data_IF_330928806999
#
_entry.id   IF_330928806999
#
_cell.length_a   1.000
_cell.length_b   1.000
_cell.length_c   1.000
_cell.angle_alpha   90.00
_cell.angle_beta   90.00
_cell.angle_gamma   90.00
#
_symmetry.space_group_name_H-M   'P 1'
#
loop_
_entity.id
_entity.type
_entity.pdbx_description
1 polymer ?
#
# COMPACT_ATOMS: atom_id res chain seq x y z
N UNK A 1 38.57 15.78 44.16
CA UNK A 1 37.24 14.53 43.80
C UNK A 1 36.37 15.17 43.49
N UNK A 2 35.42 13.94 42.92
CA UNK A 2 34.57 13.31 42.93
C UNK A 2 34.13 12.62 42.70
N UNK A 3 33.49 11.63 43.32
CA UNK A 3 33.33 9.50 42.98
C UNK A 3 31.80 9.75 42.25
N UNK A 4 32.11 9.51 40.81
CA UNK A 4 31.17 8.18 40.71
C UNK A 4 31.35 6.77 41.05
N UNK A 5 30.83 6.62 42.69
CA UNK A 5 30.34 5.02 42.42
C UNK A 5 29.39 4.88 42.51
N UNK A 6 29.17 3.78 41.23
CA UNK A 6 28.29 3.16 40.54
C UNK A 6 27.39 2.34 42.06
N UNK A 7 26.59 2.62 42.40
CA UNK A 7 25.54 2.10 44.07
C UNK A 7 24.13 1.33 42.95
N UNK A 8 24.43 0.13 43.10
CA UNK A 8 23.12 -1.00 42.36
C UNK A 8 22.46 -0.89 43.85
N UNK A 9 21.15 0.28 44.14
CA UNK A 9 19.77 -0.44 44.59
C UNK A 9 18.75 1.25 44.06
N UNK A 10 17.78 0.63 43.91
CA UNK A 10 16.27 0.98 43.56
C UNK A 10 16.74 2.65 44.26
N UNK A 11 16.40 3.65 43.27
CA UNK A 11 16.23 5.02 43.14
C UNK A 11 15.40 5.51 42.19
N UNK A 12 14.09 5.88 42.07
CA UNK A 12 13.16 6.63 41.34
C UNK A 12 13.59 8.25 41.40
N UNK A 13 14.93 8.36 41.33
CA UNK A 13 15.07 9.68 41.54
C UNK A 13 15.79 10.12 39.84
N UNK A 14 15.30 10.86 39.03
CA UNK A 14 15.96 11.10 37.70
C UNK A 14 16.45 12.59 38.17
N UNK A 15 17.56 12.69 37.88
CA UNK A 15 18.33 13.61 38.26
C UNK A 15 17.54 15.20 37.57
N UNK A 16 16.71 15.25 36.81
CA UNK A 16 15.82 16.00 36.19
C UNK A 16 14.32 16.67 37.76
N UNK A 17 14.58 16.10 38.80
CA UNK A 17 13.50 16.57 39.55
C UNK A 17 13.69 17.87 40.41
N UNK A 18 15.43 18.19 40.04
CA UNK A 18 14.92 19.91 41.30
C UNK A 18 16.19 21.05 40.64
N UNK A 19 15.81 21.18 39.21
CA UNK A 19 16.18 22.39 38.92
C UNK A 19 15.02 23.37 38.23
N UNK A 20 15.31 24.65 38.44
CA UNK A 20 14.62 25.47 37.82
C UNK A 20 14.48 26.17 36.12
N UNK A 21 14.19 26.92 36.05
CA UNK A 21 13.77 26.94 34.38
C UNK A 21 14.22 26.51 33.63
N UNK A 22 13.92 25.38 32.81
CA UNK A 22 14.49 24.41 31.73
C UNK A 22 15.21 25.19 30.95
N UNK A 23 16.50 24.39 31.48
CA UNK A 23 17.22 24.63 29.98
C UNK A 23 17.79 23.52 29.26
N UNK A 24 17.41 23.03 28.24
CA UNK A 24 17.53 21.64 27.60
C UNK A 24 19.05 21.44 27.37
N UNK A 25 19.60 21.65 28.03
CA UNK A 25 21.29 21.48 27.69
C UNK A 25 21.99 20.20 28.09
N UNK A 26 21.30 19.11 28.60
CA UNK A 26 21.80 17.95 28.98
C UNK A 26 21.13 16.61 28.39
N UNK A 27 21.96 16.10 27.11
CA UNK A 27 21.01 15.17 26.65
C UNK A 27 20.52 13.80 27.45
N UNK A 28 20.47 13.60 28.61
CA UNK A 28 20.65 12.61 29.75
C UNK A 28 18.98 13.03 30.06
N UNK A 29 18.45 14.12 29.96
CA UNK A 29 17.14 14.46 30.14
C UNK A 29 16.48 14.51 28.76
N UNK A 30 16.56 14.57 27.89
CA UNK A 30 15.76 14.30 26.77
C UNK A 30 15.98 12.46 26.49
N UNK A 31 14.49 11.90 26.58
CA UNK A 31 13.90 11.02 26.45
C UNK A 31 14.82 11.21 24.59
N UNK A 32 15.40 10.02 23.99
CA UNK A 32 15.40 9.98 22.24
C UNK A 32 13.99 9.20 22.17
N UNK A 33 13.38 10.16 21.71
CA UNK A 33 11.90 9.37 20.97
C UNK A 33 13.24 8.78 19.36
N UNK A 34 13.30 7.56 19.46
CA UNK A 34 13.25 6.85 18.19
C UNK A 34 12.51 7.04 17.29
N UNK A 35 12.70 8.11 16.58
CA UNK A 35 11.10 8.49 15.46
C UNK A 35 10.96 6.85 15.22
N UNK A 36 10.34 5.95 15.18
CA UNK A 36 10.02 4.85 14.42
C UNK A 36 9.92 5.81 12.79
N UNK A 37 10.90 5.54 11.90
CA UNK A 37 10.28 5.82 10.42
C UNK A 37 9.69 5.31 9.61
N UNK A 38 8.51 5.72 9.25
CA UNK A 38 7.80 5.51 9.14
C UNK A 38 7.33 6.44 7.89
N UNK A 39 7.13 5.93 6.57
CA UNK A 39 6.86 5.74 5.03
C UNK A 39 5.14 5.71 4.95
N UNK A 40 4.94 6.91 4.12
CA UNK A 40 3.90 6.47 2.89
C UNK A 40 4.16 6.24 1.66
N UNK A 41 3.70 5.31 0.47
CA UNK A 41 4.08 5.63 -0.91
C UNK A 41 3.04 5.28 -1.15
N UNK A 42 2.39 6.51 -1.91
CA UNK A 42 1.38 6.79 -3.05
C UNK A 42 1.16 6.07 -4.78
N UNK A 43 -0.12 5.98 -4.82
CA UNK A 43 0.07 5.62 -6.00
C UNK A 43 -1.21 5.79 -6.74
N UNK A 44 -1.59 6.20 -7.93
CA UNK A 44 -2.23 7.34 -8.72
C UNK A 44 -2.44 7.09 -9.77
N UNK A 45 -3.48 6.82 -10.56
CA UNK A 45 -3.99 6.78 -12.26
C UNK A 45 -3.49 8.66 -12.49
N UNK A 46 -3.65 9.00 -11.86
CA UNK A 46 -3.71 10.72 -12.25
C UNK A 46 -4.20 10.92 -13.42
N UNK A 47 -3.46 11.26 -15.35
CA UNK A 47 -4.58 11.54 -15.90
C UNK A 47 -4.97 10.23 -16.57
N UNK A 48 -4.03 9.10 -16.32
CA UNK A 48 -4.16 7.74 -16.96
C UNK A 48 -5.20 7.51 -16.15
N UNK A 49 -6.08 6.02 -17.01
CA UNK A 49 -7.51 5.32 -16.51
C UNK A 49 -6.88 4.11 -16.34
N UNK A 50 -7.14 3.35 -15.24
CA UNK A 50 -7.24 1.98 -14.83
C UNK A 50 -8.41 1.28 -15.65
N UNK A 51 -7.89 0.17 -16.11
CA UNK A 51 -8.37 -0.69 -17.48
C UNK A 51 -8.65 -1.95 -16.41
N UNK A 52 -9.92 -2.78 -16.25
CA UNK A 52 -9.71 -4.38 -15.48
C UNK A 52 -10.89 -5.16 -16.29
N UNK A 53 -10.21 -5.88 -16.67
CA UNK A 53 -11.43 -6.97 -17.50
C UNK A 53 -11.76 -8.48 -16.79
N UNK A 54 -12.52 -8.93 -16.43
CA UNK A 54 -12.95 -10.13 -15.62
C UNK A 54 -12.15 -11.25 -16.54
N UNK A 55 -12.85 -11.13 -17.80
CA UNK A 55 -13.04 -12.90 -18.48
C UNK A 55 -11.38 -13.21 -18.86
N UNK A 56 -10.46 -12.31 -18.52
CA UNK A 56 -8.92 -12.92 -19.21
C UNK A 56 -7.91 -12.49 -17.74
N UNK A 57 -8.13 -12.39 -16.84
CA UNK A 57 -7.65 -12.66 -15.32
C UNK A 57 -6.52 -10.90 -15.44
N UNK A 58 -7.42 -10.13 -16.45
CA UNK A 58 -6.55 -8.61 -16.64
C UNK A 58 -6.36 -7.64 -15.63
N UNK A 59 -5.86 -7.02 -15.01
CA UNK A 59 -5.60 -6.32 -14.16
C UNK A 59 -4.81 -5.00 -14.58
N UNK A 60 -5.68 -3.61 -13.86
CA UNK A 60 -4.92 -2.67 -13.94
C UNK A 60 -3.57 -2.58 -13.19
N UNK A 61 -2.49 -2.12 -12.75
CA UNK A 61 -1.23 -1.94 -12.51
C UNK A 61 -1.02 -0.41 -11.84
N UNK A 62 -0.89 0.18 -11.24
CA UNK A 62 -1.05 1.74 -11.34
C UNK A 62 0.20 2.02 -10.53
N UNK A 63 0.40 3.32 -10.74
CA UNK A 63 1.55 4.15 -10.60
C UNK A 63 1.91 5.81 -10.01
N UNK A 64 2.55 6.22 -10.82
CA UNK A 64 3.01 7.88 -10.41
C UNK A 64 2.33 8.62 -11.06
N UNK A 65 1.05 8.56 -11.74
CA UNK A 65 0.13 9.36 -12.13
C UNK A 65 0.02 8.39 -13.76
N UNK A 66 0.40 7.27 -14.38
CA UNK A 66 0.09 6.67 -14.87
C UNK A 66 -0.99 4.96 -14.35
N UNK A 67 -1.31 4.71 -15.81
CA UNK A 67 -2.06 3.26 -15.56
C UNK A 67 -1.78 2.32 -16.76
N UNK A 68 -0.83 0.79 -16.67
CA UNK A 68 -0.90 -0.15 -17.32
C UNK A 68 -1.42 -1.41 -17.31
N UNK A 69 -2.22 -1.87 -18.16
CA UNK A 69 -2.93 -3.05 -18.04
C UNK A 69 -2.08 -4.50 -18.10
N UNK A 70 -2.07 -5.19 -17.04
CA UNK A 70 -1.30 -6.40 -16.78
C UNK A 70 -1.91 -7.82 -16.85
N UNK A 71 -1.77 -8.64 -17.27
CA UNK A 71 -1.85 -10.61 -16.95
C UNK A 71 -1.85 -10.74 -15.71
N UNK A 72 -2.90 -11.14 -15.02
CA UNK A 72 -2.73 -11.95 -13.46
C UNK A 72 -2.59 -13.31 -14.01
N UNK A 73 -1.92 -14.04 -13.91
CA UNK A 73 -1.80 -15.72 -13.69
C UNK A 73 -1.53 -16.23 -12.55
N UNK A 74 -1.83 -17.14 -12.21
CA UNK A 74 -2.06 -18.15 -10.73
C UNK A 74 -1.23 -17.15 -9.70
N UNK A 75 -1.71 -15.86 -9.55
CA UNK A 75 -1.18 -14.55 -8.66
C UNK A 75 0.10 -14.37 -8.83
N UNK A 76 0.44 -14.53 -10.12
CA UNK A 76 2.00 -13.94 -10.92
C UNK A 76 1.31 -12.81 -12.08
N UNK A 77 2.35 -12.02 -12.14
CA UNK A 77 2.30 -11.02 -13.29
C UNK A 77 3.67 -10.88 -13.37
N UNK A 78 4.23 -10.79 -15.33
CA UNK A 78 5.44 -11.02 -15.67
C UNK A 78 5.47 -9.90 -16.33
N UNK A 79 5.91 -9.00 -16.11
CA UNK A 79 6.68 -8.08 -16.56
C UNK A 79 7.66 -7.59 -17.20
N UNK A 80 8.05 -8.49 -18.21
CA UNK A 80 9.46 -8.73 -19.21
C UNK A 80 9.21 -8.09 -20.44
N UNK A 81 9.73 -7.21 -20.88
CA UNK A 81 9.89 -6.54 -22.22
C UNK A 81 8.10 -5.51 -21.89
N UNK A 82 7.66 -5.54 -21.07
CA UNK A 82 6.38 -4.23 -20.86
C UNK A 82 7.11 -3.22 -19.81
N UNK A 83 6.17 -1.84 -19.96
CA UNK A 83 6.40 -1.43 -18.99
C UNK A 83 6.19 -1.55 -17.69
N UNK A 84 6.71 -1.04 -16.74
CA UNK A 84 6.35 -1.05 -15.19
C UNK A 84 5.92 0.36 -14.38
N UNK A 85 4.75 0.15 -13.64
CA UNK A 85 4.91 0.66 -12.27
C UNK A 85 4.97 0.88 -11.18
N UNK A 86 6.09 -0.65 -11.15
CA UNK A 86 7.05 -0.69 -10.19
C UNK A 86 7.98 0.32 -9.21
N UNK A 87 7.52 0.02 -7.92
CA UNK A 87 8.52 0.96 -7.35
C UNK A 87 9.80 0.29 -6.77
N UNK A 88 10.91 0.67 -6.30
CA UNK A 88 12.09 -0.16 -5.81
C UNK A 88 12.34 0.29 -4.76
N UNK A 89 12.39 -0.63 -3.75
CA UNK A 89 12.35 -0.36 -2.22
C UNK A 89 13.83 0.59 -1.97
N UNK A 90 13.95 1.12 -1.20
CA UNK A 90 15.20 1.89 -0.71
C UNK A 90 15.60 1.85 0.54
N UNK A 91 14.61 0.94 1.33
CA UNK A 91 15.54 -0.02 2.48
C UNK A 91 14.98 -1.03 3.12
N UNK A 92 15.29 -2.05 3.96
CA UNK A 92 14.40 -3.05 4.26
C UNK A 92 13.45 -2.61 5.16
N UNK A 93 12.16 -3.02 5.54
CA UNK A 93 11.02 -2.65 6.49
C UNK A 93 9.75 -3.56 6.25
N UNK A 94 8.65 -3.35 7.05
CA UNK A 94 7.37 -4.12 6.82
C UNK A 94 6.71 -3.18 6.31
N UNK A 95 5.70 -3.87 5.53
CA UNK A 95 4.38 -2.79 4.83
C UNK A 95 3.22 -3.25 6.12
N UNK A 96 2.45 -2.24 6.55
CA UNK A 96 2.05 -2.73 7.59
C UNK A 96 0.39 -2.23 7.63
N UNK A 97 -0.17 -1.27 6.84
CA UNK A 97 -0.91 -0.62 5.95
C UNK A 97 -0.99 -0.45 4.50
N UNK A 98 -2.34 -1.12 4.02
CA UNK A 98 -3.21 -0.80 2.72
C UNK A 98 -4.16 0.42 2.56
N UNK A 99 -4.17 1.08 2.09
CA UNK A 99 -5.39 2.43 1.42
C UNK A 99 -5.81 2.50 0.21
N UNK A 100 -7.09 1.58 -0.15
CA UNK A 100 -7.35 2.15 -1.97
C UNK A 100 -8.35 2.83 -2.29
N UNK A 101 -8.63 3.58 -3.02
CA UNK A 101 -9.92 3.53 -3.37
C UNK A 101 -10.12 3.45 -5.18
N UNK A 102 -11.43 3.49 -5.83
CA UNK A 102 -11.71 3.46 -7.41
C UNK A 102 -13.01 3.94 -7.46
N UNK A 103 -12.84 4.66 -8.37
CA UNK A 103 -14.14 5.24 -9.16
C UNK A 103 -14.14 5.09 -10.73
N UNK A 104 -15.71 4.24 -10.60
CA UNK A 104 -15.49 3.34 -12.10
C UNK A 104 -15.90 5.20 -13.46
N UNK A 105 -15.04 4.97 -14.43
CA UNK A 105 -16.38 5.75 -15.24
C UNK A 105 -16.68 5.29 -16.16
N UNK A 106 -18.72 6.27 -16.27
CA UNK A 106 -19.23 5.88 -16.59
C UNK A 106 -19.46 4.57 -17.72
N UNK A 107 -20.04 3.40 -17.55
CA UNK A 107 -20.28 2.12 -18.55
C UNK A 107 -21.28 1.94 -19.14
N UNK A 108 -22.01 1.87 -20.61
CA UNK A 108 -23.56 1.32 -20.54
C UNK A 108 -23.24 -0.28 -21.22
N UNK A 109 -22.96 -1.30 -19.72
CA UNK A 109 -23.42 -2.65 -20.74
C UNK A 109 -24.71 -2.63 -20.01
N UNK A 110 -25.23 -3.70 -20.77
CA UNK A 110 -26.74 -3.87 -20.67
C UNK A 110 -26.81 -5.27 -19.33
N UNK A 111 -25.44 -5.14 -18.71
CA UNK A 111 -25.55 -6.66 -17.73
C UNK A 111 -25.76 -5.81 -16.22
N UNK A 112 -26.72 -6.73 -15.69
CA UNK A 112 -27.00 -6.73 -14.14
C UNK A 112 -26.21 -7.23 -13.21
N UNK A 113 -25.95 -6.38 -12.24
CA UNK A 113 -25.05 -7.25 -10.84
C UNK A 113 -24.19 -6.67 -10.34
N UNK A 114 -23.30 -7.30 -9.65
CA UNK A 114 -21.85 -6.22 -9.38
C UNK A 114 -20.34 -7.34 -9.04
N UNK A 115 -19.48 -6.18 -9.35
CA UNK A 115 -17.99 -6.91 -9.03
C UNK A 115 -18.03 -5.91 -8.03
N UNK A 116 -16.78 -7.21 -6.83
CA UNK A 116 -15.94 -6.45 -6.13
C UNK A 116 -14.65 -6.47 -6.72
N UNK A 117 -13.70 -4.84 -6.73
CA UNK A 117 -12.31 -4.78 -6.76
C UNK A 117 -11.53 -4.83 -5.93
N UNK A 118 -10.80 -5.70 -6.28
CA UNK A 118 -9.26 -5.61 -5.14
C UNK A 118 -8.29 -4.94 -5.55
N UNK A 119 -7.17 -4.38 -4.73
CA UNK A 119 -6.15 -3.64 -4.62
C UNK A 119 -5.31 -4.41 -3.65
N UNK A 120 -4.08 -4.76 -4.36
CA UNK A 120 -3.11 -5.60 -3.98
C UNK A 120 -1.94 -5.12 -4.24
N UNK A 121 -0.40 -5.57 -3.40
CA UNK A 121 0.72 -5.02 -3.08
C UNK A 121 1.16 -6.76 -4.31
N UNK A 122 1.66 -6.59 -5.14
CA UNK A 122 2.75 -7.53 -5.44
C UNK A 122 4.30 -7.09 -5.61
N UNK A 123 5.04 -8.32 -5.46
CA UNK A 123 6.47 -7.87 -5.09
C UNK A 123 7.40 -8.83 -5.82
N UNK A 124 8.28 -8.49 -6.40
CA UNK A 124 9.59 -9.20 -7.30
C UNK A 124 10.77 -8.63 -6.48
N UNK A 125 11.46 -10.04 -6.16
CA UNK A 125 12.68 -9.82 -5.93
C UNK A 125 13.87 -8.71 -6.83
N UNK A 126 14.68 -8.38 -5.78
CA UNK A 126 15.85 -7.75 -6.68
C UNK A 126 16.64 -8.17 -7.67
N UNK A 127 15.94 -7.70 -9.16
CA UNK A 127 16.74 -7.94 -10.25
C UNK A 127 15.70 -9.10 -11.30
N UNK A 128 14.56 -9.01 -10.40
CA UNK A 128 13.50 -9.91 -11.03
C UNK A 128 12.05 -9.00 -11.70
N UNK A 129 11.25 -9.36 -12.63
CA UNK A 129 10.07 -8.97 -13.19
C UNK A 129 9.42 -9.68 -13.33
N UNK A 130 9.31 -10.86 -12.01
CA UNK A 130 8.50 -11.61 -11.92
C UNK A 130 7.81 -11.34 -10.64
N UNK A 131 6.37 -10.76 -10.49
CA UNK A 131 6.00 -9.91 -9.75
C UNK A 131 4.99 -11.13 -8.95
N UNK A 132 4.69 -11.72 -7.79
CA UNK A 132 3.61 -12.44 -6.96
C UNK A 132 3.03 -11.59 -6.18
N UNK A 133 1.70 -12.17 -6.06
CA UNK A 133 0.55 -11.18 -5.20
C UNK A 133 1.16 -11.77 -3.60
N UNK A 134 0.79 -10.56 -3.26
CA UNK A 134 1.55 -10.82 -1.14
C UNK A 134 -0.02 -10.84 -0.28
N UNK A 135 0.21 -11.43 0.84
CA UNK A 135 -0.93 -10.85 1.52
C UNK A 135 -1.20 -9.34 2.23
N UNK A 136 -0.79 -8.52 1.04
CA UNK A 136 -1.08 -7.16 1.22
C UNK A 136 -1.98 -6.30 0.35
N UNK A 137 -3.14 -6.96 0.84
CA UNK A 137 -4.72 -6.71 -0.41
C UNK A 137 -5.68 -6.06 0.92
N UNK A 138 -6.69 -5.40 -0.04
CA UNK A 138 -7.96 -4.54 0.09
C UNK A 138 -8.75 -4.99 -0.85
N UNK A 139 -10.31 -5.46 -0.37
CA UNK A 139 -11.48 -5.52 -0.85
C UNK A 139 -12.36 -4.38 -1.22
N UNK A 140 -12.30 -3.44 -2.18
CA UNK A 140 -12.47 -2.16 -2.14
C UNK A 140 -14.63 -2.60 -1.46
N UNK A 141 -15.20 -1.77 -0.97
CA UNK A 141 -15.80 -1.50 -0.60
C UNK A 141 -16.94 -0.37 -0.78
N UNK A 142 -18.39 0.10 -1.32
CA UNK A 142 -19.43 -0.74 -1.92
C UNK A 142 -18.70 -1.19 -3.11
N UNK A 143 -19.60 -2.95 -3.38
CA UNK A 143 -19.04 -3.19 -4.99
C UNK A 143 -19.40 -2.27 -5.47
N UNK A 144 -19.04 -2.24 -7.13
CA UNK A 144 -19.71 -1.70 -8.23
C UNK A 144 -20.51 -2.55 -9.00
N UNK A 145 -21.61 -1.58 -8.49
CA UNK A 145 -23.00 -1.77 -9.46
C UNK A 145 -23.13 -1.21 -10.80
N UNK A 146 -23.42 -3.04 -11.78
CA UNK A 146 -23.71 -2.83 -12.88
C UNK A 146 -25.24 -2.74 -13.25
N UNK A 147 -25.40 -1.68 -14.66
CA UNK A 147 -24.98 -1.07 -15.25
C UNK A 147 -24.30 0.01 -14.48
N UNK A 148 -23.06 0.67 -14.81
CA UNK A 148 -22.66 1.72 -14.29
C UNK A 148 -23.32 3.27 -14.86
N UNK A 149 -24.28 3.75 -14.28
CA UNK A 149 -25.39 4.37 -14.72
C UNK A 149 -25.15 5.89 -14.07
N UNK A 150 -24.09 5.42 -12.47
CA UNK A 150 -24.01 6.62 -11.87
C UNK A 150 -22.45 7.18 -11.20
N UNK A 151 -22.25 8.57 -12.70
CA UNK A 151 -21.19 9.11 -12.55
C UNK A 151 -20.74 9.36 -10.88
N UNK A 152 -19.58 9.18 -10.25
CA UNK A 152 -19.38 9.58 -8.34
C UNK A 152 -19.85 8.61 -7.93
N UNK A 153 -19.80 7.31 -8.63
CA UNK A 153 -19.62 6.13 -7.87
C UNK A 153 -18.13 5.96 -7.07
N UNK A 154 -17.57 5.59 -5.49
CA UNK A 154 -16.28 5.36 -5.24
C UNK A 154 -16.48 4.72 -3.93
N UNK A 155 -16.04 3.23 -4.79
CA UNK A 155 -15.10 2.21 -3.70
C UNK A 155 -14.15 2.86 -2.87
N UNK A 156 -14.07 2.61 -1.82
CA UNK A 156 -12.77 2.59 -0.64
C UNK A 156 -12.91 1.66 0.28
N UNK A 157 -11.27 1.45 0.42
CA UNK A 157 -11.22 0.22 1.66
C UNK A 157 -9.50 0.78 2.18
N UNK A 158 -9.40 0.21 3.70
CA UNK A 158 -8.35 0.42 4.57
C UNK A 158 -7.83 -0.38 5.54
N UNK A 159 -6.98 -0.85 5.84
CA UNK A 159 -6.65 -2.11 6.52
C UNK A 159 -5.52 -2.19 7.10
N UNK A 160 -5.15 -2.60 8.19
CA UNK A 160 -3.77 -2.53 8.47
C UNK A 160 -3.66 -4.63 8.65
N UNK A 161 -2.96 -4.42 7.66
CA UNK A 161 -2.29 -6.29 7.66
C UNK A 161 -1.28 -6.64 8.30
N UNK A 162 -1.54 -8.20 8.45
CA UNK A 162 0.34 -8.54 9.67
C UNK A 162 1.44 -7.99 8.73
N UNK A 163 2.75 -7.98 9.27
CA UNK A 163 3.70 -6.96 8.81
C UNK A 163 4.09 -7.75 7.43
N UNK A 164 4.24 -7.17 6.33
CA UNK A 164 4.90 -7.62 5.39
C UNK A 164 6.26 -7.17 4.92
N UNK A 165 7.02 -8.29 5.59
CA UNK A 165 8.79 -7.87 5.09
C UNK A 165 9.19 -7.41 4.31
N UNK A 166 9.99 -6.57 3.75
CA UNK A 166 10.60 -6.21 2.30
C UNK A 166 12.19 -5.91 2.07
N UNK A 167 12.64 -5.82 2.02
CA UNK A 167 14.06 -6.11 1.38
C UNK A 167 14.56 -4.71 0.24
N UNK A 168 15.70 -4.37 0.60
CA UNK A 168 16.46 -2.96 -0.13
C UNK A 168 16.90 -3.67 -1.74
N UNK A 169 15.97 -2.90 -2.60
CA UNK A 169 16.11 -3.72 -4.18
C UNK A 169 14.87 -4.47 -4.17
N UNK A 170 14.23 -4.68 -4.09
CA UNK A 170 12.96 -5.57 -3.84
C UNK A 170 11.68 -4.71 -4.63
N UNK A 171 11.31 -5.14 -5.54
CA UNK A 171 10.44 -4.05 -6.71
C UNK A 171 8.71 -4.37 -5.84
N UNK A 172 7.64 -3.17 -5.84
CA UNK A 172 6.36 -3.49 -5.63
C UNK A 172 5.61 -2.99 -6.50
N UNK A 173 4.58 -3.45 -6.71
CA UNK A 173 3.25 -3.04 -7.58
C UNK A 173 2.25 -3.36 -6.77
N UNK A 174 1.55 -2.09 -7.33
CA UNK A 174 0.02 -2.12 -7.03
C UNK A 174 -0.71 -2.52 -8.05
N UNK A 175 -1.38 -3.04 -7.74
CA UNK A 175 -2.70 -3.86 -8.87
C UNK A 175 -4.16 -3.64 -8.13
N UNK A 176 -4.92 -3.51 -9.23
CA UNK A 176 -6.59 -3.50 -9.06
C UNK A 176 -6.78 -4.50 -10.02
N UNK A 177 -7.47 -5.61 -9.59
CA UNK A 177 -8.71 -6.30 -10.65
C UNK A 177 -9.80 -6.90 -9.82
N UNK A 178 -10.43 -7.64 -10.34
CA UNK A 178 -11.69 -8.11 -9.96
C UNK A 178 -11.05 -8.81 -9.64
N UNK A 179 -11.96 -9.13 -8.06
CA UNK A 179 -11.68 -10.48 -7.05
C UNK A 179 -13.17 -10.99 -6.80
N UNK A 180 -14.10 -10.52 -7.36
CA UNK A 180 -15.51 -11.18 -7.11
C UNK A 180 -16.27 -10.82 -8.23
N UNK A 181 -17.26 -11.90 -9.37
CA UNK A 181 -18.00 -10.97 -10.07
C UNK A 181 -19.38 -12.05 -9.56
N UNK A 182 -20.59 -11.04 -9.57
CA UNK A 182 -21.92 -11.39 -8.82
C UNK A 182 -22.61 -11.31 -10.49
N UNK A 183 -21.91 -11.67 -11.97
CA UNK A 183 -22.59 -11.95 -13.20
C UNK A 183 -22.57 -12.45 -13.69
N UNK A 184 -23.06 -13.21 -15.21
CA UNK A 184 -22.62 -14.36 -16.05
C UNK A 184 -22.11 -13.62 -17.50
N UNK A 185 -21.98 -12.27 -17.46
CA UNK A 185 -21.31 -11.91 -18.40
C UNK A 185 -19.12 -11.68 -18.26
N UNK A 186 -18.97 -11.26 -19.34
CA UNK A 186 -17.86 -10.26 -19.38
C UNK A 186 -17.63 -9.50 -18.68
N UNK A 187 -17.18 -8.42 -17.84
CA UNK A 187 -17.09 -7.35 -17.39
C UNK A 187 -16.16 -6.79 -17.64
N UNK A 188 -16.17 -5.53 -18.60
CA UNK A 188 -14.55 -4.53 -18.46
C UNK A 188 -15.35 -3.15 -17.75
N UNK A 189 -13.98 -2.42 -16.59
CA UNK A 189 -14.17 -1.29 -16.10
C UNK A 189 -13.41 -0.90 -16.10
N UNK A 190 -13.63 0.62 -16.78
CA UNK A 190 -12.81 1.70 -16.99
C UNK A 190 -12.89 2.86 -15.54
N UNK A 191 -12.21 3.18 -14.91
CA UNK A 191 -12.36 4.39 -14.05
C UNK A 191 -10.78 5.19 -13.46
N UNK A 192 -10.47 5.84 -12.84
CA UNK A 192 -9.62 6.56 -11.65
C UNK A 192 -9.29 5.72 -10.57
N UNK A 193 -8.04 5.79 -9.99
CA UNK A 193 -7.78 4.53 -8.76
C UNK A 193 -6.54 5.25 -8.17
N UNK A 194 -6.77 5.20 -6.87
CA UNK A 194 -5.55 5.89 -5.88
C UNK A 194 -5.24 4.98 -5.23
N UNK A 195 -3.95 4.99 -4.48
CA UNK A 195 -3.47 3.42 -3.25
C UNK A 195 -2.45 4.32 -2.17
N UNK A 196 -2.46 3.74 -1.23
CA UNK A 196 -1.50 3.68 -0.22
C UNK A 196 -0.82 2.70 0.88
N UNK A 197 0.36 2.58 0.76
CA UNK A 197 1.17 1.69 1.47
C UNK A 197 1.81 2.38 2.91
N UNK A 198 1.45 1.66 3.88
CA UNK A 198 2.58 2.30 5.19
C UNK A 198 3.51 1.25 5.12
N UNK A 199 4.78 1.96 4.91
CA UNK A 199 5.87 1.11 5.62
C UNK A 199 6.90 1.40 6.72
N UNK A 200 7.09 0.49 7.87
CA UNK A 200 7.70 0.72 9.19
C UNK A 200 8.85 0.27 8.54
N UNK A 201 10.64 0.82 8.71
CA UNK A 201 11.47 1.04 8.44
C UNK A 201 12.11 -0.19 9.30
N UNK A 202 13.01 -1.14 9.23
CA UNK A 202 14.03 -1.85 9.85
C UNK A 202 14.96 -1.29 10.21
N UNK A 203 15.45 -0.87 11.66
CA UNK A 203 16.59 -0.47 11.99
C UNK A 203 17.89 -1.20 12.35
#
# INVERSE_FOLDING_TARGET
MDNCRYNSRLSTFRACDNSGPFMATETNCINPSSPTDNTIIAFSTGNSTSHIQALVGLASSIGFGTANTVSIINNVINLNGNTSEAFTVPSDGNITAISASFSPLGSLPLVEGSVTIRAQIFHAPVGSNMFTGTSAFVDLTPPITLPVVTFGQIAFASSNISPLSISVGDCLLMVFYISSIMVNFPVNLIGTASAGIHIVTKK
#
